data_IF_715979209883
#
_entry.id   IF_715979209883
#
_cell.length_a   1.000
_cell.length_b   1.000
_cell.length_c   1.000
_cell.angle_alpha   90.00
_cell.angle_beta   90.00
_cell.angle_gamma   90.00
#
_symmetry.space_group_name_H-M   'P 1'
#
loop_
_entity.id
_entity.type
_entity.pdbx_description
1 polymer ?
#
# COMPACT_ATOMS: atom_id res chain seq x y z
N UNK A 1 20.74 14.58 -9.99
CA UNK A 1 19.46 14.61 -8.86
C UNK A 1 18.59 13.29 -9.89
N UNK A 2 18.92 12.47 -9.14
CA UNK A 2 17.88 11.15 -9.60
C UNK A 2 18.50 9.99 -8.12
N UNK A 3 17.03 10.25 -7.62
CA UNK A 3 16.87 8.78 -6.37
C UNK A 3 15.47 9.69 -6.09
N UNK A 4 14.51 9.50 -6.69
CA UNK A 4 13.31 9.49 -5.85
C UNK A 4 13.09 8.58 -5.17
N UNK A 5 12.98 7.52 -5.35
CA UNK A 5 12.52 6.39 -4.22
C UNK A 5 13.74 5.85 -3.49
N UNK A 6 13.34 5.78 -2.43
CA UNK A 6 14.47 5.22 -1.19
C UNK A 6 14.49 3.46 -1.24
N UNK A 7 13.39 2.94 -1.56
CA UNK A 7 13.50 1.51 -1.42
C UNK A 7 11.76 0.87 -2.12
N UNK A 8 12.15 -0.03 -2.92
CA UNK A 8 10.57 -0.49 -3.48
C UNK A 8 10.53 -2.04 -3.02
N UNK A 9 9.23 -2.82 -3.09
CA UNK A 9 9.14 -4.25 -3.03
C UNK A 9 7.74 -4.96 -3.02
N UNK A 10 7.82 -6.18 -3.38
CA UNK A 10 6.87 -6.84 -3.57
C UNK A 10 6.53 -7.21 -2.06
N UNK A 11 4.95 -7.26 -2.07
CA UNK A 11 4.94 -8.19 -0.57
C UNK A 11 4.21 -9.46 -0.87
N UNK A 12 4.74 -10.17 -0.39
CA UNK A 12 4.43 -11.93 -0.11
C UNK A 12 4.29 -12.80 0.98
N UNK A 13 3.29 -13.41 1.01
CA UNK A 13 1.80 -13.46 0.54
C UNK A 13 0.92 -12.18 0.06
N UNK A 14 0.28 -12.04 -0.58
CA UNK A 14 -0.72 -10.93 -1.46
C UNK A 14 -1.78 -10.93 -0.35
N UNK A 15 -1.54 -10.70 0.76
CA UNK A 15 -2.31 -10.36 2.52
C UNK A 15 -4.07 -9.75 1.58
N UNK A 16 -5.05 -10.93 1.88
CA UNK A 16 -6.18 -9.66 1.81
C UNK A 16 -6.41 -8.41 2.87
N UNK A 17 -7.00 -7.24 2.60
CA UNK A 17 -6.72 -6.05 3.09
C UNK A 17 -7.72 -5.46 2.58
N UNK A 18 -9.08 -4.75 4.23
CA UNK A 18 -9.76 -3.85 4.28
C UNK A 18 -9.44 -2.52 5.04
N UNK A 19 -10.72 -1.67 4.47
CA UNK A 19 -9.70 -0.54 4.55
C UNK A 19 -9.69 -0.18 6.59
N UNK A 20 -10.10 -1.23 7.54
CA UNK A 20 -9.40 -1.20 9.29
C UNK A 20 -8.15 -1.82 8.79
N UNK A 21 -7.54 -2.12 8.35
CA UNK A 21 -6.57 -3.06 8.18
C UNK A 21 -5.22 -2.31 7.53
N UNK A 22 -5.04 -1.37 6.93
CA UNK A 22 -4.55 -0.22 6.34
C UNK A 22 -3.02 -0.28 7.45
N UNK A 23 -4.13 0.66 8.53
CA UNK A 23 -2.53 1.17 9.02
C UNK A 23 -1.78 0.02 9.27
N UNK A 24 -2.16 -1.46 10.02
CA UNK A 24 -1.30 -2.20 10.27
C UNK A 24 -0.31 -2.55 9.62
N UNK A 25 -0.80 -2.57 8.15
CA UNK A 25 0.18 -2.92 7.21
C UNK A 25 1.36 -1.17 6.61
N UNK A 26 0.59 -0.07 7.06
CA UNK A 26 1.57 1.01 6.66
C UNK A 26 2.54 0.61 7.66
N UNK A 27 2.06 0.37 9.27
CA UNK A 27 3.32 0.84 10.37
C UNK A 27 4.31 -0.66 9.93
N UNK A 28 3.93 -1.86 9.25
CA UNK A 28 5.18 -2.82 9.08
C UNK A 28 5.94 -2.74 7.87
N UNK A 29 5.34 -2.02 6.62
CA UNK A 29 6.15 -1.90 5.08
C UNK A 29 6.47 -0.64 5.04
N UNK A 30 6.35 0.55 5.84
CA UNK A 30 6.56 1.39 5.48
C UNK A 30 7.21 2.23 6.74
N UNK A 31 8.15 3.25 6.38
CA UNK A 31 9.47 4.04 7.81
C UNK A 31 8.58 4.31 8.46
N UNK A 32 7.91 5.37 8.35
CA UNK A 32 7.07 6.48 8.65
C UNK A 32 5.38 6.87 8.28
N UNK A 33 4.95 7.16 9.50
CA UNK A 33 3.33 7.41 8.87
C UNK A 33 2.98 8.78 7.85
N UNK A 34 2.50 8.25 7.07
CA UNK A 34 2.39 9.10 5.62
C UNK A 34 3.07 9.48 4.89
N UNK A 35 4.14 8.66 5.24
CA UNK A 35 5.92 8.43 3.84
C UNK A 35 5.75 7.19 3.01
N UNK A 36 6.02 6.74 1.96
CA UNK A 36 5.58 6.09 1.40
C UNK A 36 4.45 6.01 0.95
N UNK A 37 3.80 4.71 -0.29
CA UNK A 37 2.54 4.24 -0.71
C UNK A 37 2.88 2.77 -0.37
N UNK A 38 1.69 2.14 0.09
CA UNK A 38 1.10 0.89 -0.48
C UNK A 38 0.41 0.95 -1.45
N UNK A 39 0.61 -0.07 -2.74
CA UNK A 39 0.06 -0.49 -3.55
C UNK A 39 -0.84 -2.19 -3.69
N UNK A 40 -2.25 -1.98 -3.79
CA UNK A 40 -2.97 -2.91 -3.47
C UNK A 40 -4.00 -3.10 -4.96
N UNK A 41 -4.36 -4.35 -5.20
CA UNK A 41 -5.39 -4.63 -6.34
C UNK A 41 -7.10 -4.97 -5.13
N UNK A 42 -8.01 -3.89 -6.30
CA UNK A 42 -8.85 -4.04 -5.79
C UNK A 42 -9.87 -4.35 -6.74
N UNK A 43 -10.88 -4.78 -6.60
CA UNK A 43 -12.02 -4.90 -7.72
C UNK A 43 -12.22 -3.76 -8.88
N UNK A 44 -12.00 -2.78 -8.24
CA UNK A 44 -11.62 -1.32 -9.38
C UNK A 44 -10.50 -1.16 -9.95
N UNK A 45 -9.81 -1.61 -10.11
CA UNK A 45 -8.29 -2.03 -10.18
C UNK A 45 -7.04 -1.54 -9.13
N UNK A 46 -6.06 -1.80 -10.00
CA UNK A 46 -4.63 -1.21 -9.36
C UNK A 46 -4.45 0.39 -8.25
N UNK A 47 -4.72 0.92 -7.13
CA UNK A 47 -4.52 1.50 -6.64
C UNK A 47 -3.51 1.94 -5.44
N UNK A 48 -3.72 2.85 -4.86
CA UNK A 48 -2.71 3.20 -3.28
C UNK A 48 -3.64 2.89 -2.25
N UNK A 49 -3.10 2.55 -0.96
CA UNK A 49 -4.02 3.04 0.09
C UNK A 49 -4.74 4.15 0.44
N UNK A 50 -4.49 4.66 -0.24
CA UNK A 50 -5.10 6.43 0.14
C UNK A 50 -6.28 6.21 -0.34
N UNK A 51 -6.08 6.62 -1.78
CA UNK A 51 -7.11 5.75 -3.09
C UNK A 51 -8.31 4.85 -2.72
N UNK A 52 -7.69 4.04 -2.40
CA UNK A 52 -8.42 2.74 -1.62
C UNK A 52 -9.45 3.17 -0.56
N UNK A 53 -8.89 4.10 0.51
CA UNK A 53 -9.18 4.47 1.40
C UNK A 53 -10.29 5.60 1.28
N UNK A 54 -10.28 6.60 0.00
CA UNK A 54 -11.16 7.44 -0.08
C UNK A 54 -12.27 6.92 -1.14
N UNK A 55 -12.10 5.99 -1.48
CA UNK A 55 -12.89 4.55 -2.44
C UNK A 55 -13.96 4.04 -1.58
N UNK A 56 -13.46 3.57 -0.39
CA UNK A 56 -13.84 2.68 0.68
C UNK A 56 -13.57 1.26 -0.08
N UNK A 57 -12.51 1.13 -0.97
CA UNK A 57 -12.49 -0.55 -1.23
C UNK A 57 -11.27 -1.52 -0.72
N UNK A 58 -11.86 -2.14 -1.00
CA UNK A 58 -10.63 -3.49 -0.21
C UNK A 58 -9.79 -3.90 -1.37
N UNK A 59 -8.78 -4.99 -0.94
CA UNK A 59 -8.39 -5.63 -1.93
C UNK A 59 -6.91 -7.08 -1.18
N UNK A 60 -6.49 -7.01 -2.47
CA UNK A 60 -4.98 -7.60 -1.68
C UNK A 60 -3.59 -6.71 -2.01
N UNK A 61 -2.91 -6.96 -1.04
CA UNK A 61 -1.76 -6.03 -1.08
C UNK A 61 -0.64 -6.66 -2.27
N UNK A 62 -0.04 -5.36 -3.21
CA UNK A 62 1.19 -6.07 -4.38
C UNK A 62 2.31 -5.57 -3.83
N UNK A 63 2.51 -4.58 -3.59
CA UNK A 63 3.89 -3.94 -3.03
C UNK A 63 4.38 -2.81 -2.42
N UNK A 64 4.70 -2.03 -1.71
CA UNK A 64 5.22 -0.76 -1.04
C UNK A 64 6.21 0.32 -1.81
N UNK A 65 6.22 1.02 -1.83
CA UNK A 65 7.75 2.05 -2.74
C UNK A 65 7.79 3.52 -1.63
N UNK A 66 8.81 3.62 -1.33
CA UNK A 66 9.42 5.08 -0.36
C UNK A 66 10.74 5.13 -0.18
#
# INVERSE_FOLDING_TARGET
LVGKINDCGVIRPRYPVNKKTFEIFEKRFLPASGFGILILTTPLGIMSHNEAREKNAGGRLLAFVY
#
